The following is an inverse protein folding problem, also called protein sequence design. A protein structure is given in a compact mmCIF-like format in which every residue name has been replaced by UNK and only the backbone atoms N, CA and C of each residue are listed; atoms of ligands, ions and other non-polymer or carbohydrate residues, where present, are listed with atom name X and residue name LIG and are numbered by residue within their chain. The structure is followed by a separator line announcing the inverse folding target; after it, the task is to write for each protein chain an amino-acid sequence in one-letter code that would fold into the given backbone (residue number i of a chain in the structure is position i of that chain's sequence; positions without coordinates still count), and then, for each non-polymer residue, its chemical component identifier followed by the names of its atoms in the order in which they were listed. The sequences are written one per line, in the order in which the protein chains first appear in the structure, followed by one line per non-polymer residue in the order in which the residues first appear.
data_IF_408751014997
#
_entry.id   IF_408751014997
#
_cell.length_a   1.000
_cell.length_b   1.000
_cell.length_c   1.000
_cell.angle_alpha   90.00
_cell.angle_beta   90.00
_cell.angle_gamma   90.00
#
_symmetry.space_group_name_H-M   'P 1'
#
loop_
_entity.id
_entity.type
_entity.pdbx_description
1 polymer ?
#
# COMPACT_ATOMS: atom_id res chain seq x y z
N UNK A 1 -4.83 16.80 5.64
CA UNK A 1 -4.29 15.96 3.93
C UNK A 1 -5.33 15.71 3.78
N UNK A 2 -6.25 15.51 2.69
CA UNK A 2 -7.64 14.52 2.45
C UNK A 2 -6.98 13.44 2.05
N UNK A 3 -7.66 12.31 2.74
CA UNK A 3 -7.33 10.91 2.59
C UNK A 3 -8.17 10.50 1.17
N UNK A 4 -7.90 10.75 -0.12
CA UNK A 4 -8.11 10.22 -1.40
C UNK A 4 -8.28 8.79 -0.59
N UNK A 5 -9.35 7.80 -1.39
CA UNK A 5 -9.31 6.38 -1.04
C UNK A 5 -8.45 5.28 -1.97
N UNK A 6 -8.03 5.01 -1.41
CA UNK A 6 -6.67 3.83 -1.98
C UNK A 6 -7.33 3.39 -3.65
N UNK A 7 -8.47 3.43 -3.88
CA UNK A 7 -9.12 2.80 -4.91
C UNK A 7 -8.66 4.11 -6.20
N UNK A 8 -8.04 5.80 -5.38
CA UNK A 8 -7.99 6.45 -6.40
C UNK A 8 -6.37 6.34 -6.50
N UNK A 9 -5.35 6.17 -5.84
CA UNK A 9 -4.11 5.65 -5.98
C UNK A 9 -4.21 4.88 -6.93
N UNK A 10 -5.04 3.03 -7.06
CA UNK A 10 -4.81 2.21 -7.76
C UNK A 10 -5.16 2.51 -9.43
N UNK A 11 -6.19 3.36 -9.59
CA UNK A 11 -7.00 3.97 -10.64
C UNK A 11 -5.28 5.39 -11.14
N UNK A 12 -4.95 6.23 -10.95
CA UNK A 12 -4.39 6.71 -11.25
C UNK A 12 -2.96 5.96 -12.03
N UNK A 13 -2.68 4.74 -10.95
CA UNK A 13 -1.31 4.15 -11.06
C UNK A 13 -1.82 3.76 -12.59
N UNK A 14 -3.03 2.68 -12.69
CA UNK A 14 -3.40 1.41 -13.68
C UNK A 14 -3.53 2.90 -15.06
N UNK A 15 -4.44 3.91 -14.71
CA UNK A 15 -4.33 5.16 -15.91
C UNK A 15 -2.77 5.48 -16.17
N UNK A 16 -2.30 5.67 -15.60
CA UNK A 16 -0.42 6.09 -16.08
C UNK A 16 0.11 4.86 -16.61
N UNK A 17 0.07 3.54 -16.49
CA UNK A 17 0.38 2.82 -17.17
C UNK A 17 -0.35 2.66 -17.86
N UNK A 18 -1.22 2.61 -18.55
CA UNK A 18 -2.11 2.44 -19.99
C UNK A 18 -2.07 3.53 -20.76
N UNK A 19 -1.69 4.61 -20.26
CA UNK A 19 -1.58 5.88 -21.21
C UNK A 19 -0.08 5.62 -21.56
N UNK A 20 0.75 5.41 -20.81
CA UNK A 20 2.43 4.95 -21.39
C UNK A 20 2.37 3.55 -22.69
N UNK A 21 1.77 2.66 -21.78
CA UNK A 21 2.08 1.75 -22.75
C UNK A 21 0.80 2.01 -24.09
N UNK A 22 0.19 2.31 -24.33
CA UNK A 22 -0.60 3.41 -24.81
C UNK A 22 0.29 4.17 -26.09
N UNK A 23 0.73 5.24 -25.51
CA UNK A 23 1.92 6.14 -25.96
C UNK A 23 2.79 5.59 -26.82
N UNK A 24 3.56 4.62 -25.87
CA UNK A 24 4.75 3.86 -26.60
C UNK A 24 3.94 2.80 -28.28
N UNK A 25 2.99 2.01 -27.97
CA UNK A 25 2.20 1.62 -28.92
C UNK A 25 2.13 2.74 -30.10
N UNK A 26 1.05 3.76 -29.65
CA UNK A 26 1.17 4.75 -31.25
C UNK A 26 2.45 5.31 -31.80
N UNK A 27 3.50 5.66 -30.78
CA UNK A 27 4.86 5.92 -31.74
C UNK A 27 5.86 4.62 -32.24
N UNK A 28 5.68 3.75 -31.75
CA UNK A 28 6.20 2.14 -32.22
C UNK A 28 5.20 2.04 -33.41
N UNK A 29 3.66 2.32 -34.01
CA UNK A 29 3.01 2.05 -35.46
C UNK A 29 3.40 3.22 -36.23
N UNK A 30 3.64 4.46 -35.44
CA UNK A 30 4.21 5.97 -36.27
C UNK A 30 5.34 5.73 -36.87
N UNK A 31 6.42 4.86 -36.26
CA UNK A 31 7.99 4.70 -36.72
C UNK A 31 7.78 3.35 -37.95
N UNK A 32 6.58 2.50 -37.63
CA UNK A 32 6.71 1.46 -38.57
C UNK A 32 5.96 1.72 -40.18
N UNK A 33 4.91 3.03 -39.87
CA UNK A 33 4.61 3.61 -41.03
C UNK A 33 5.81 4.75 -41.50
N UNK A 34 6.66 5.38 -41.10
CA UNK A 34 7.69 5.76 -41.60
C UNK A 34 8.91 5.09 -42.15
N UNK A 35 8.71 3.87 -41.43
CA UNK A 35 9.82 3.20 -42.37
C UNK A 35 9.19 2.25 -43.44
N UNK A 36 7.88 2.12 -43.64
CA UNK A 36 7.91 1.63 -44.76
C UNK A 36 7.08 2.58 -45.88
N UNK A 37 6.39 3.68 -45.47
CA UNK A 37 6.21 5.19 -46.21
C UNK A 37 7.52 5.27 -46.89
N UNK A 38 8.47 4.93 -47.80
CA UNK A 38 9.89 5.29 -48.56
C UNK A 38 9.27 6.55 -49.82
N UNK A 39 10.31 7.09 -50.10
CA UNK A 39 9.69 7.99 -50.97
C UNK A 39 9.15 8.32 -52.15
N UNK A 40 7.88 9.14 -52.33
CA UNK A 40 6.95 8.55 -53.28
C UNK A 40 7.68 8.85 -54.77
N UNK A 41 7.98 7.53 -55.36
CA UNK A 41 8.69 7.85 -56.21
C UNK A 41 7.23 7.72 -57.49
N UNK A 42 7.18 8.28 -58.52
CA UNK A 42 5.71 8.17 -59.71
C UNK A 42 5.63 7.17 -60.04
N UNK A 43 6.38 6.12 -60.19
CA UNK A 43 6.18 5.11 -61.49
C UNK A 43 5.46 3.99 -60.81
N UNK A 44 4.50 3.53 -61.37
CA UNK A 44 3.71 2.41 -61.32
C UNK A 44 4.14 1.07 -61.02
N UNK A 45 5.22 0.78 -62.27
CA UNK A 45 5.95 -0.57 -61.38
C UNK A 45 6.57 -0.60 -60.27
N UNK A 46 7.24 0.66 -59.59
CA UNK A 46 7.93 0.40 -58.16
C UNK A 46 6.85 0.57 -57.10
N UNK A 47 4.94 1.21 -57.31
CA UNK A 47 4.01 1.19 -56.21
C UNK A 47 4.23 -0.74 -56.28
N UNK A 48 4.06 -1.07 -57.69
CA UNK A 48 3.36 -2.86 -57.41
C UNK A 48 4.76 -3.85 -56.66
N UNK A 49 5.51 -2.98 -56.93
CA UNK A 49 6.98 -3.91 -56.19
C UNK A 49 6.88 -3.60 -55.15
N UNK A 50 6.88 -2.44 -55.03
CA UNK A 50 6.86 -2.24 -53.46
C UNK A 50 5.70 -2.83 -52.37
N UNK A 51 4.52 -2.42 -53.15
CA UNK A 51 2.90 -2.94 -52.65
C UNK A 51 3.41 -4.91 -51.93
N UNK A 52 3.81 -5.55 -53.04
CA UNK A 52 4.24 -7.16 -52.96
C UNK A 52 5.60 -7.40 -51.76
N UNK A 53 6.48 -6.33 -51.94
CA UNK A 53 7.52 -6.50 -50.82
C UNK A 53 6.97 -6.02 -49.40
N UNK A 54 6.17 -5.18 -49.45
CA UNK A 54 4.96 -4.44 -48.10
C UNK A 54 4.27 -5.75 -47.35
N UNK A 55 3.80 -6.51 -48.19
CA UNK A 55 2.76 -7.75 -48.16
C UNK A 55 3.67 -8.85 -47.21
N UNK A 56 4.65 -9.05 -48.37
CA UNK A 56 5.83 -9.81 -47.72
C UNK A 56 6.43 -9.94 -46.13
N UNK A 57 6.47 -8.83 -45.56
CA UNK A 57 7.56 -8.29 -44.76
C UNK A 57 6.50 -8.08 -43.25
N UNK A 58 5.11 -7.64 -43.69
CA UNK A 58 4.37 -6.80 -42.89
C UNK A 58 3.96 -7.61 -41.32
N UNK A 59 3.69 -8.94 -42.00
CA UNK A 59 3.44 -10.11 -41.14
C UNK A 59 4.66 -9.92 -40.15
N UNK A 60 5.89 -10.32 -40.65
CA UNK A 60 6.94 -10.51 -39.69
C UNK A 60 7.00 -9.14 -39.05
N UNK A 61 7.18 -8.30 -39.14
CA UNK A 61 7.25 -7.01 -38.23
C UNK A 61 6.20 -7.04 -37.75
N UNK A 62 5.08 -7.04 -37.88
CA UNK A 62 3.72 -6.97 -37.17
C UNK A 62 3.98 -8.36 -35.52
N UNK A 63 4.35 -8.72 -36.27
CA UNK A 63 4.96 -10.12 -35.09
C UNK A 63 6.18 -9.50 -34.10
N UNK A 64 6.99 -8.95 -34.83
CA UNK A 64 8.31 -8.45 -33.80
C UNK A 64 8.23 -7.22 -33.06
N UNK A 65 7.24 -6.28 -33.88
CA UNK A 65 6.63 -4.61 -32.90
C UNK A 65 5.55 -5.68 -31.68
N UNK A 66 4.79 -6.72 -31.75
CA UNK A 66 3.79 -7.13 -31.10
C UNK A 66 4.52 -7.63 -29.99
N UNK A 67 5.46 -8.66 -30.25
CA UNK A 67 6.04 -9.21 -29.55
C UNK A 67 7.25 -8.23 -28.78
N UNK A 68 7.42 -7.01 -28.84
CA UNK A 68 8.47 -5.89 -28.39
C UNK A 68 7.84 -5.85 -27.72
N UNK A 69 6.52 -4.95 -28.19
CA UNK A 69 5.16 -4.40 -27.16
C UNK A 69 4.92 -4.98 -25.82
N UNK A 70 4.20 -6.07 -26.09
CA UNK A 70 4.05 -7.17 -24.75
C UNK A 70 5.29 -7.50 -23.74
N UNK A 71 6.36 -7.43 -24.30
CA UNK A 71 7.73 -7.50 -23.77
C UNK A 71 8.02 -6.44 -22.75
N UNK A 72 7.60 -5.67 -23.37
CA UNK A 72 8.23 -3.95 -22.65
C UNK A 72 6.77 -3.56 -21.54
N UNK A 73 5.26 -4.00 -21.82
CA UNK A 73 4.52 -3.95 -21.26
C UNK A 73 4.66 -5.20 -19.85
N UNK A 74 5.25 -6.53 -20.31
CA UNK A 74 5.05 -7.05 -18.87
C UNK A 74 6.29 -6.55 -18.55
N UNK A 75 7.76 -6.40 -18.94
CA UNK A 75 8.89 -6.06 -17.78
C UNK A 75 8.08 -4.26 -16.93
N UNK A 76 7.46 -3.48 -17.47
CA UNK A 76 6.60 -2.41 -16.32
C UNK A 76 6.02 -2.98 -15.62
N UNK A 77 5.16 -4.19 -16.02
CA UNK A 77 3.94 -4.20 -15.26
C UNK A 77 4.28 -5.10 -13.99
N UNK A 78 5.69 -5.77 -13.75
CA UNK A 78 6.52 -6.62 -13.36
C UNK A 78 7.37 -5.20 -12.54
N UNK A 79 7.80 -4.86 -12.73
CA UNK A 79 8.92 -3.00 -12.17
C UNK A 79 7.39 -3.03 -11.31
N UNK A 80 6.95 -2.67 -11.52
CA UNK A 80 5.29 -1.74 -10.66
C UNK A 80 4.50 -2.70 -9.50
N UNK A 81 4.57 -3.88 -9.86
CA UNK A 81 4.20 -4.84 -8.77
C UNK A 81 5.60 -5.45 -7.91
N UNK A 82 6.38 -5.62 -8.01
CA UNK A 82 7.46 -5.63 -7.50
C UNK A 82 7.70 -4.39 -6.60
N UNK A 83 7.51 -2.75 -7.08
CA UNK A 83 7.66 -1.75 -6.34
C UNK A 83 6.30 -1.67 -5.33
N UNK A 84 5.47 -1.72 -5.73
CA UNK A 84 4.27 -1.58 -5.35
C UNK A 84 4.03 -2.83 -3.80
N UNK A 85 4.77 -3.92 -4.21
CA UNK A 85 4.96 -4.92 -2.83
C UNK A 85 6.14 -4.62 -1.97
N UNK A 86 7.06 -4.33 -2.28
CA UNK A 86 7.90 -3.81 -1.50
C UNK A 86 7.23 -2.22 -0.12
N UNK A 87 6.45 -1.79 -1.37
CA UNK A 87 5.94 -0.35 -0.11
C UNK A 87 4.95 -0.56 0.45
N UNK A 88 4.23 -2.01 0.52
CA UNK A 88 3.59 -2.72 1.42
C UNK A 88 4.12 -3.10 2.73
N UNK A 89 5.26 -3.81 2.37
CA UNK A 89 6.06 -4.97 3.10
C UNK A 89 6.96 -4.59 4.34
N UNK A 90 7.29 -3.41 4.27
CA UNK A 90 8.57 -2.51 4.96
C UNK A 90 7.40 -1.95 6.24
N UNK A 91 5.99 -1.32 5.68
CA UNK A 91 4.97 -0.50 6.66
C UNK A 91 4.59 -1.88 7.31
N UNK A 92 4.00 -3.26 6.98
CA UNK A 92 3.54 -3.95 7.34
C UNK A 92 4.29 -5.08 8.41
N UNK A 93 5.46 -4.93 8.11
CA UNK A 93 6.37 -5.41 9.17
C UNK A 93 6.58 -5.26 10.02
N UNK A 94 7.12 -3.56 10.09
CA UNK A 94 6.51 -2.52 10.92
C UNK A 94 5.32 -2.47 11.96
N UNK A 95 4.88 -2.97 11.38
CA UNK A 95 2.93 -2.70 12.31
C UNK A 95 3.09 -4.01 12.95
N UNK A 96 3.31 -5.03 12.09
CA UNK A 96 3.62 -6.03 12.86
C UNK A 96 4.62 -6.45 13.95
N UNK A 97 5.63 -5.69 13.88
CA UNK A 97 6.71 -6.11 15.09
C UNK A 97 6.02 -4.71 16.42
N UNK A 98 4.96 -3.83 16.20
CA UNK A 98 4.42 -2.93 16.99
C UNK A 98 3.72 -4.05 17.71
N UNK A 99 2.50 -4.63 16.92
CA UNK A 99 1.88 -5.00 17.69
C UNK A 99 2.26 -6.20 18.85
N UNK A 100 3.95 -7.08 18.40
CA UNK A 100 4.09 -7.50 19.29
C UNK A 100 5.02 -6.98 20.53
N UNK A 101 5.68 -5.66 19.91
CA UNK A 101 5.96 -5.22 21.18
C UNK A 101 4.83 -4.58 21.77
N UNK A 102 3.95 -4.23 21.98
CA UNK A 102 2.91 -4.23 22.99
C UNK A 102 2.46 -5.05 23.23
N UNK A 103 2.30 -6.33 23.08
CA UNK A 103 1.41 -7.49 23.77
C UNK A 103 3.03 -8.21 24.49
N UNK A 104 4.38 -7.28 24.28
CA UNK A 104 5.61 -8.23 25.19
C UNK A 104 5.68 -7.43 26.65
N UNK A 105 5.89 -6.00 26.30
CA UNK A 105 6.31 -4.75 27.34
C UNK A 105 5.11 -3.35 27.06
N UNK A 106 4.71 -3.47 28.19
CA UNK A 106 3.81 -1.92 29.02
C UNK A 106 4.48 -1.02 28.75
N UNK A 107 6.09 -0.63 28.78
CA UNK A 107 6.91 0.68 28.22
C UNK A 107 7.78 0.67 27.68
N UNK A 108 7.39 -0.77 26.34
CA UNK A 108 7.99 -0.68 24.95
C UNK A 108 7.80 0.85 23.98
N UNK A 109 8.59 1.06 23.67
CA UNK A 109 8.36 2.52 22.87
C UNK A 109 8.10 1.79 21.57
N UNK A 110 6.71 2.52 20.77
CA UNK A 110 6.34 1.94 19.50
C UNK A 110 6.83 2.43 18.30
N UNK A 111 7.92 1.45 17.17
CA UNK A 111 7.71 1.96 16.13
C UNK A 111 7.35 3.16 15.26
N UNK A 112 8.08 3.99 15.15
CA UNK A 112 7.15 5.07 14.08
C UNK A 112 7.25 4.32 12.23
N UNK A 113 5.87 5.11 11.94
CA UNK A 113 6.01 4.61 10.61
C UNK A 113 6.61 5.71 9.95
N UNK A 114 7.59 5.63 8.32
CA UNK A 114 7.96 6.89 7.60
C UNK A 114 6.84 7.80 7.24
N UNK A 115 6.98 9.06 7.42
CA UNK A 115 5.83 10.06 6.31
C UNK A 115 6.31 9.49 5.22
N UNK A 116 4.67 9.23 4.86
CA UNK A 116 4.29 8.86 3.24
C UNK A 116 4.10 7.42 3.02
N UNK A 117 4.29 6.68 3.97
CA UNK A 117 4.32 4.64 3.95
C UNK A 117 2.40 4.75 4.00
N UNK A 118 2.61 3.71 3.55
CA UNK A 118 1.40 3.05 2.99
C UNK A 118 1.13 2.63 4.71
N UNK A 119 -0.94 3.12 5.18
CA UNK A 119 -1.03 2.06 6.29
C UNK A 119 -1.07 3.50 7.33
N UNK A 120 -0.48 4.32 7.35
CA UNK A 120 -0.32 5.70 8.36
C UNK A 120 -1.09 5.39 9.41
N UNK A 121 -2.75 5.68 8.71
CA UNK A 121 -3.56 6.18 9.28
C UNK A 121 -4.03 4.76 10.62
N UNK A 122 -4.10 3.66 10.22
CA UNK A 122 -4.42 2.06 10.73
C UNK A 122 -3.36 2.22 11.83
N UNK A 123 -2.09 2.48 11.02
CA UNK A 123 -0.71 2.68 12.33
C UNK A 123 -0.81 3.83 13.46
N UNK A 124 -1.83 4.72 13.30
CA UNK A 124 -1.82 6.05 14.23
C UNK A 124 -3.08 5.49 14.98
N UNK A 125 -4.26 5.13 14.61
CA UNK A 125 -5.52 4.52 15.80
C UNK A 125 -4.73 3.38 16.58
N UNK A 126 -4.46 2.23 15.84
CA UNK A 126 -3.68 1.11 17.14
C UNK A 126 -2.66 1.70 18.06
N UNK A 127 -1.62 2.84 17.60
CA UNK A 127 -1.08 3.64 18.50
C UNK A 127 -1.78 4.06 19.28
N UNK A 128 -2.79 4.41 19.12
CA UNK A 128 -4.06 5.54 20.35
C UNK A 128 -4.23 4.28 20.48
N UNK A 129 -4.74 2.63 20.33
CA UNK A 129 -5.31 1.81 21.01
C UNK A 129 -4.76 1.51 22.21
N UNK A 130 -3.59 1.44 21.89
CA UNK A 130 -2.46 0.52 22.61
C UNK A 130 -2.35 1.50 23.86
N UNK A 131 -1.83 2.78 23.88
CA UNK A 131 -1.89 3.82 24.49
C UNK A 131 -3.11 4.20 25.77
N UNK A 132 -4.45 3.92 25.29
CA UNK A 132 -5.82 3.72 25.54
C UNK A 132 -5.58 2.48 26.51
N UNK A 133 -5.20 1.16 25.46
CA UNK A 133 -5.11 -0.16 26.50
C UNK A 133 -3.81 0.15 27.96
N UNK A 134 -2.58 0.53 27.74
CA UNK A 134 -1.98 0.82 28.87
C UNK A 134 -2.76 1.89 30.05
N UNK A 135 -2.98 3.03 29.34
CA UNK A 135 -3.23 3.97 30.03
C UNK A 135 -4.33 3.29 31.20
N UNK A 136 -5.54 2.44 30.58
CA UNK A 136 -6.30 1.61 31.34
C UNK A 136 -5.76 0.37 32.66
N UNK A 137 -4.87 0.07 31.89
CA UNK A 137 -4.01 -1.38 32.53
C UNK A 137 -3.56 -0.75 34.22
N UNK A 138 -2.53 0.49 33.79
CA UNK A 138 -1.95 1.58 35.12
C UNK A 138 -3.29 2.02 35.95
N UNK A 139 -4.47 2.37 35.87
CA UNK A 139 -5.25 2.84 36.29
C UNK A 139 -5.79 1.48 37.18
N UNK A 140 -5.80 0.24 36.68
CA UNK A 140 -6.89 -0.53 37.46
C UNK A 140 -5.56 -1.11 38.22
N UNK A 141 -4.43 -1.44 37.81
CA UNK A 141 -3.26 -1.67 38.32
C UNK A 141 -3.02 -1.00 39.59
N UNK A 142 -3.17 0.67 39.59
CA UNK A 142 -3.27 1.86 40.95
C UNK A 142 -4.14 1.49 41.73
N UNK A 143 -5.40 1.16 41.23
CA UNK A 143 -6.76 1.23 42.10
C UNK A 143 -6.68 -0.48 42.67
N UNK A 144 -6.33 -1.38 42.18
CA UNK A 144 -6.04 -2.70 42.61
C UNK A 144 -4.97 -2.33 44.31
N UNK A 145 -3.64 -1.80 43.66
CA UNK A 145 -2.91 -1.21 44.75
C UNK A 145 -3.97 -0.59 46.08
N UNK A 146 -4.35 0.45 45.62
CA UNK A 146 -4.84 1.03 46.95
C UNK A 146 -6.09 0.43 47.62
N UNK A 147 -7.00 0.00 46.67
CA UNK A 147 -7.57 -1.63 47.33
C UNK A 147 -6.61 -2.41 48.56
N UNK A 148 -5.73 -2.86 47.88
CA UNK A 148 -4.45 -4.08 48.81
C UNK A 148 -3.98 -3.68 50.10
N UNK A 149 -3.56 -2.12 50.06
CA UNK A 149 -3.45 -1.19 50.87
C UNK A 149 -4.27 -0.89 52.19
N UNK A 150 -5.34 -0.49 51.57
CA UNK A 150 -6.80 -0.55 52.52
C UNK A 150 -7.20 -1.74 53.08
N UNK A 151 -7.09 -3.07 52.45
CA UNK A 151 -7.08 -4.23 53.40
C UNK A 151 -6.01 -4.50 54.11
N UNK A 152 -4.68 -4.18 54.05
CA UNK A 152 -3.92 -4.40 55.31
C UNK A 152 -4.71 -3.22 56.20
N UNK A 153 -4.62 -2.13 56.39
CA UNK A 153 -4.47 -1.35 57.01
C UNK A 153 -5.73 -1.39 57.99
N UNK A 154 -6.93 -2.50 57.82
CA UNK A 154 -8.05 -2.93 58.09
C UNK A 154 -8.88 -1.38 57.63
N UNK A 155 -8.85 -0.80 57.05
CA UNK A 155 -9.75 0.11 56.77
C UNK A 155 -10.77 -0.05 55.73
N UNK A 156 -11.49 -0.11 56.30
CA UNK A 156 -12.61 -1.26 55.65
C UNK A 156 -13.93 -0.07 54.72
N UNK A 157 -13.90 1.08 54.97
CA UNK A 157 -14.14 1.63 53.97
C UNK A 157 -13.80 2.46 52.54
N UNK A 158 -12.26 2.48 53.18
CA UNK A 158 -11.61 2.74 51.82
C UNK A 158 -11.27 1.39 50.84
N UNK A 159 -11.35 0.46 51.41
CA UNK A 159 -11.14 -1.18 50.81
C UNK A 159 -12.80 -0.87 49.74
N UNK A 160 -14.00 -0.54 50.67
CA UNK A 160 -15.29 -0.67 50.01
C UNK A 160 -14.80 0.32 48.79
N UNK A 161 -14.24 1.45 48.97
CA UNK A 161 -14.48 2.32 47.50
C UNK A 161 -13.79 1.91 46.83
N UNK A 162 -12.54 1.26 46.87
CA UNK A 162 -11.49 0.90 46.25
C UNK A 162 -12.07 -0.42 45.14
N UNK A 163 -13.09 -1.10 45.61
CA UNK A 163 -13.84 -2.16 44.67
C UNK A 163 -14.31 -1.60 44.18
N UNK A 164 -15.55 -0.91 44.42
CA UNK A 164 -16.52 0.06 43.65
C UNK A 164 -15.93 0.65 42.62
N UNK A 165 -14.73 1.35 42.78
CA UNK A 165 -13.98 2.01 41.67
C UNK A 165 -13.98 0.94 40.61
N UNK A 166 -12.48 -0.23 40.64
CA UNK A 166 -12.97 -1.27 40.62
C UNK A 166 -14.24 -2.09 39.12
N UNK A 167 -15.06 -2.12 39.99
CA UNK A 167 -16.22 -2.10 38.80
C UNK A 167 -16.79 -1.53 37.99
N UNK A 168 -16.75 -0.31 38.45
CA UNK A 168 -16.75 0.73 37.53
C UNK A 168 -15.88 1.02 36.41
N UNK A 169 -15.10 0.32 36.60
CA UNK A 169 -13.52 0.58 35.28
C UNK A 169 -14.14 -1.05 34.64
N UNK A 170 -14.25 -1.85 35.26
CA UNK A 170 -14.85 -3.26 34.46
C UNK A 170 -15.95 -3.26 33.84
N UNK A 171 -17.29 -2.58 34.43
CA UNK A 171 -18.15 -2.14 33.44
C UNK A 171 -18.09 -0.96 31.97
N UNK A 172 -17.11 -0.24 32.11
CA UNK A 172 -16.79 0.38 31.39
C UNK A 172 -15.82 -0.05 30.59
N UNK A 173 -15.30 -1.67 30.53
CA UNK A 173 -15.00 -2.18 29.21
C UNK A 173 -15.65 -3.14 28.61
N UNK A 174 -16.93 -3.07 29.09
CA UNK A 174 -17.75 -4.28 28.54
C UNK A 174 -18.68 -4.08 27.62
N UNK A 175 -18.82 -2.05 26.89
CA UNK A 175 -19.63 -1.85 25.85
C UNK A 175 -18.63 -1.46 24.64
#
# INVERSE_FOLDING_TARGET
MRNEPLIFFHLKLVAKISLGVGTVAVLSLLISLLLISGPIEETYSAIVRTNSMTQANLGKVMLAIGLMLVAIAGVITWLITLYSSFRIVGPLYRFTQNLKLAGTSDSSPLIELRKGDALGEQSANIKQAVVTLRDHYAVVEQVSAEALQAFENNDAEAYKDAVTRLKALDEKVRL
#
